data_IF_340810955818
#
_entry.id   IF_340810955818
#
_cell.length_a   1.000
_cell.length_b   1.000
_cell.length_c   1.000
_cell.angle_alpha   90.00
_cell.angle_beta   90.00
_cell.angle_gamma   90.00
#
_symmetry.space_group_name_H-M   'P 1'
#
loop_
_entity.id
_entity.type
_entity.pdbx_description
1 polymer ?
#
# COMPACT_ATOMS: atom_id res chain seq x y z
N UNK A 1 -9.22 -31.89 21.23
CA UNK A 1 -9.66 -32.60 20.30
C UNK A 1 -10.82 -31.45 19.23
N UNK A 2 -11.56 -30.50 19.33
CA UNK A 2 -12.25 -29.98 18.83
C UNK A 2 -11.19 -29.07 17.83
N UNK A 3 -10.67 -28.46 18.34
CA UNK A 3 -9.67 -27.89 16.97
C UNK A 3 -9.03 -28.78 16.07
N UNK A 4 -8.52 -29.87 16.64
CA UNK A 4 -7.92 -31.03 15.49
C UNK A 4 -9.15 -31.75 14.51
N UNK A 5 -10.18 -31.68 14.65
CA UNK A 5 -10.99 -32.10 14.30
C UNK A 5 -11.26 -31.05 12.71
N UNK A 6 -11.53 -29.24 13.63
CA UNK A 6 -11.55 -28.71 12.50
C UNK A 6 -10.23 -28.96 11.51
N UNK A 7 -9.14 -29.00 12.15
CA UNK A 7 -7.45 -28.98 11.12
C UNK A 7 -7.80 -29.63 10.04
N UNK A 8 -8.18 -31.34 10.53
CA UNK A 8 -8.31 -32.31 9.75
C UNK A 8 -9.83 -31.88 8.63
N UNK A 9 -10.30 -31.24 8.76
CA UNK A 9 -11.76 -30.61 7.78
C UNK A 9 -11.08 -29.95 6.52
N UNK A 10 -10.13 -28.57 7.50
CA UNK A 10 -9.06 -27.68 6.45
C UNK A 10 -8.22 -28.22 5.71
N UNK A 11 -7.04 -28.89 6.30
CA UNK A 11 -6.35 -29.32 5.35
C UNK A 11 -6.14 -30.83 5.19
N UNK A 12 -6.77 -31.25 3.87
CA UNK A 12 -6.46 -32.74 3.59
C UNK A 12 -5.37 -33.35 2.70
N UNK A 13 -5.01 -32.68 2.38
CA UNK A 13 -3.46 -32.44 1.46
C UNK A 13 -1.85 -33.21 2.66
N UNK A 14 -1.10 -34.05 1.82
CA UNK A 14 -0.10 -34.45 2.51
C UNK A 14 0.39 -33.25 3.10
N UNK A 15 1.24 -33.60 4.40
CA UNK A 15 1.84 -32.38 5.21
C UNK A 15 2.99 -32.15 4.38
N UNK A 16 3.76 -33.02 3.61
CA UNK A 16 4.92 -33.12 3.06
C UNK A 16 4.92 -31.91 1.66
N UNK A 17 3.43 -32.49 1.20
CA UNK A 17 2.63 -31.18 -0.24
C UNK A 17 2.68 -30.05 0.40
N UNK A 18 2.14 -29.54 1.17
CA UNK A 18 1.58 -28.40 2.08
C UNK A 18 2.50 -27.19 2.49
N UNK A 19 3.84 -28.00 3.13
CA UNK A 19 5.01 -28.00 3.42
C UNK A 19 6.37 -27.39 2.05
N UNK A 20 6.14 -28.27 0.81
CA UNK A 20 6.94 -27.71 -0.25
C UNK A 20 5.96 -26.77 -0.94
N UNK A 21 4.60 -26.44 -1.03
CA UNK A 21 4.23 -25.32 -1.63
C UNK A 21 3.93 -24.39 -0.69
N UNK A 22 3.89 -24.11 0.46
CA UNK A 22 4.61 -23.16 1.52
C UNK A 22 6.16 -22.33 0.81
N UNK A 23 7.18 -23.42 1.35
CA UNK A 23 8.43 -22.57 0.54
C UNK A 23 8.41 -22.12 -0.61
N UNK A 24 7.67 -23.01 -2.01
CA UNK A 24 7.89 -22.64 -2.69
C UNK A 24 6.67 -21.25 -4.02
N UNK A 25 5.86 -21.10 -3.10
CA UNK A 25 5.48 -19.77 -2.74
C UNK A 25 6.46 -18.58 -1.97
N UNK A 26 6.91 -19.05 -0.76
CA UNK A 26 8.02 -17.65 -0.62
C UNK A 26 8.73 -17.77 -1.56
N UNK A 27 9.18 -18.59 -1.65
CA UNK A 27 10.53 -18.42 -2.84
C UNK A 27 10.21 -17.43 -4.30
N UNK A 28 8.93 -17.71 -4.96
CA UNK A 28 8.42 -17.14 -6.33
C UNK A 28 8.23 -15.79 -5.66
N UNK A 29 6.73 -15.77 -4.46
CA UNK A 29 6.80 -14.76 -4.07
C UNK A 29 8.00 -13.71 -3.62
N UNK A 30 8.64 -13.88 -3.32
CA UNK A 30 10.34 -13.11 -3.34
C UNK A 30 11.11 -12.57 -4.34
N UNK A 31 11.24 -13.49 -5.08
CA UNK A 31 11.41 -13.36 -6.52
C UNK A 31 10.25 -12.17 -7.20
N UNK A 32 9.04 -12.77 -7.49
CA UNK A 32 8.35 -11.71 -8.47
C UNK A 32 8.36 -10.23 -7.80
N UNK A 33 8.50 -10.49 -6.34
CA UNK A 33 8.14 -9.26 -5.58
C UNK A 33 9.51 -7.91 -5.79
N UNK A 34 10.60 -8.88 -5.75
CA UNK A 34 11.78 -8.19 -6.04
C UNK A 34 12.14 -7.83 -7.75
N UNK A 35 11.81 -8.45 -8.41
CA UNK A 35 11.71 -7.99 -9.92
C UNK A 35 10.73 -6.77 -10.20
N UNK A 36 9.77 -7.14 -9.24
CA UNK A 36 8.52 -5.34 -9.99
C UNK A 36 9.11 -4.65 -9.03
N UNK A 37 9.84 -4.76 -7.68
CA UNK A 37 10.47 -3.47 -7.19
C UNK A 37 11.77 -3.00 -7.69
N UNK A 38 12.39 -3.51 -8.51
CA UNK A 38 13.45 -3.20 -9.22
C UNK A 38 13.16 -2.87 -10.75
N UNK A 39 12.23 -3.29 -11.58
CA UNK A 39 11.24 -2.58 -12.61
C UNK A 39 11.02 -1.00 -12.46
N UNK A 40 10.15 -1.21 -11.30
CA UNK A 40 9.67 0.12 -10.90
C UNK A 40 10.95 1.39 -10.41
N UNK A 41 12.17 0.59 -9.72
CA UNK A 41 13.32 1.77 -9.79
C UNK A 41 14.03 1.93 -10.99
N UNK A 42 14.30 1.15 -11.78
CA UNK A 42 14.77 1.59 -13.06
C UNK A 42 13.87 2.16 -13.82
N UNK A 43 12.33 2.32 -14.16
CA UNK A 43 11.59 3.01 -14.27
C UNK A 43 11.84 4.32 -14.46
N UNK A 44 11.44 4.45 -12.67
CA UNK A 44 11.70 5.85 -11.65
C UNK A 44 13.41 6.53 -12.53
N UNK A 45 14.52 5.73 -12.27
CA UNK A 45 16.03 5.99 -12.44
C UNK A 45 15.42 7.00 -14.22
N UNK A 46 14.91 6.11 -15.18
CA UNK A 46 14.73 6.58 -16.54
C UNK A 46 14.13 7.73 -16.54
N UNK A 47 12.66 7.68 -15.95
CA UNK A 47 11.73 9.01 -16.25
C UNK A 47 12.64 9.59 -16.15
N UNK A 48 12.96 10.25 -14.56
CA UNK A 48 13.57 11.06 -13.92
C UNK A 48 15.03 11.85 -14.21
N UNK A 49 15.78 10.28 -14.67
CA UNK A 49 17.26 10.76 -15.29
C UNK A 49 18.32 10.92 -14.05
N UNK A 50 17.85 10.34 -13.44
CA UNK A 50 18.35 10.33 -12.11
C UNK A 50 19.18 8.78 -11.94
N UNK A 51 20.25 8.71 -11.30
CA UNK A 51 21.01 7.20 -11.19
C UNK A 51 20.95 6.19 -12.76
N UNK A 52 20.78 6.68 -13.82
CA UNK A 52 20.31 5.47 -14.85
C UNK A 52 21.47 4.26 -14.92
N UNK A 53 22.29 4.54 -14.75
CA UNK A 53 23.44 3.33 -14.57
C UNK A 53 23.22 2.19 -13.33
N UNK A 54 22.39 2.82 -12.42
CA UNK A 54 22.22 1.79 -11.65
C UNK A 54 20.75 1.59 -10.71
N UNK A 55 20.66 0.19 -10.50
CA UNK A 55 18.86 -0.04 -10.08
C UNK A 55 18.49 0.62 -8.91
N UNK A 56 19.61 0.42 -7.79
CA UNK A 56 19.64 0.49 -6.62
C UNK A 56 20.50 1.66 -6.56
N UNK A 57 20.06 2.78 -6.03
CA UNK A 57 20.41 4.10 -5.49
C UNK A 57 20.05 4.70 -4.26
N UNK A 58 21.31 5.91 -3.76
CA UNK A 58 21.17 6.60 -2.65
C UNK A 58 20.40 7.40 -2.66
N UNK A 59 20.00 8.07 -3.84
CA UNK A 59 19.41 8.87 -4.54
C UNK A 59 17.79 8.59 -4.38
N UNK A 60 17.19 9.49 -3.48
CA UNK A 60 15.50 8.83 -3.58
C UNK A 60 14.66 9.47 -4.60
N UNK A 61 13.61 9.03 -4.92
CA UNK A 61 12.90 9.25 -6.12
C UNK A 61 12.05 10.79 -5.67
N UNK A 62 12.06 11.48 -4.96
CA UNK A 62 11.65 12.70 -4.51
C UNK A 62 13.22 13.89 -5.20
N UNK A 63 14.21 13.50 -4.50
CA UNK A 63 15.89 14.16 -5.67
C UNK A 63 15.59 14.66 -6.69
N UNK A 64 14.96 13.20 -7.38
CA UNK A 64 15.44 12.79 -8.80
C UNK A 64 14.28 13.50 -9.30
N UNK A 65 13.19 13.65 -9.32
CA UNK A 65 12.03 14.69 -9.51
C UNK A 65 12.26 15.70 -9.32
N UNK A 66 12.94 16.54 -8.43
CA UNK A 66 13.24 17.69 -8.18
C UNK A 66 14.41 18.19 -8.80
N UNK A 67 15.58 17.55 -8.91
CA UNK A 67 16.53 17.59 -9.96
C UNK A 67 15.99 17.58 -11.63
N UNK A 68 15.14 16.97 -11.90
CA UNK A 68 14.68 16.66 -13.20
C UNK A 68 14.08 17.93 -13.73
N UNK A 69 14.21 18.72 -14.68
CA UNK A 69 13.17 19.81 -14.96
C UNK A 69 11.83 19.87 -15.32
N UNK A 70 10.87 20.83 -15.51
CA UNK A 70 9.43 21.22 -15.42
C UNK A 70 9.33 20.32 -16.75
N UNK A 71 9.65 20.61 -17.39
CA UNK A 71 9.04 19.87 -18.99
C UNK A 71 9.43 18.56 -18.91
N UNK A 72 10.48 18.25 -18.32
CA UNK A 72 10.79 16.81 -17.91
C UNK A 72 9.32 16.25 -17.44
N UNK A 73 9.23 16.65 -16.32
CA UNK A 73 7.74 16.15 -15.71
C UNK A 73 6.72 16.01 -16.26
N UNK A 74 6.51 16.95 -16.76
CA UNK A 74 5.37 17.02 -17.31
C UNK A 74 4.90 15.76 -18.77
N UNK A 75 6.66 16.63 -19.65
CA UNK A 75 6.22 14.83 -20.68
C UNK A 75 5.92 13.66 -19.57
N UNK A 76 6.87 13.09 -18.63
CA UNK A 76 6.24 11.52 -17.88
C UNK A 76 5.39 11.85 -17.44
N UNK A 77 4.58 12.07 -16.93
CA UNK A 77 3.06 12.30 -16.57
C UNK A 77 2.20 12.55 -17.35
N UNK A 78 2.42 13.08 -18.92
CA UNK A 78 1.42 12.87 -20.14
C UNK A 78 1.70 11.58 -20.20
N UNK A 79 3.21 11.06 -20.44
CA UNK A 79 3.55 9.71 -21.16
C UNK A 79 2.84 8.98 -20.41
N UNK A 80 2.34 8.42 -18.64
CA UNK A 80 2.12 8.52 -17.98
C UNK A 80 0.66 8.18 -18.05
N UNK A 81 0.08 9.31 -18.39
CA UNK A 81 -1.66 9.39 -19.08
C UNK A 81 -1.92 8.73 -20.17
N UNK A 82 -1.12 8.16 -21.18
CA UNK A 82 -1.03 7.75 -22.59
C UNK A 82 -1.04 6.03 -21.69
N UNK A 83 -0.05 5.41 -21.54
CA UNK A 83 0.32 4.34 -20.54
C UNK A 83 -0.86 4.00 -19.98
N UNK A 84 -1.41 4.76 -18.82
CA UNK A 84 -2.65 4.22 -18.11
C UNK A 84 -3.42 3.95 -19.21
N UNK A 85 -4.67 4.93 -19.55
CA UNK A 85 -5.28 5.25 -20.72
C UNK A 85 -5.26 4.25 -22.01
N UNK A 86 -4.70 4.26 -22.71
CA UNK A 86 -3.92 3.19 -23.68
C UNK A 86 -4.01 1.53 -22.93
N UNK A 87 -3.46 1.06 -21.91
CA UNK A 87 -3.11 0.02 -21.90
C UNK A 87 -3.99 -0.68 -21.08
N UNK A 88 -4.78 -0.04 -19.96
CA UNK A 88 -6.08 -0.19 -18.90
C UNK A 88 -7.77 -0.46 -20.07
N UNK A 89 -7.80 0.47 -20.88
CA UNK A 89 -8.78 0.06 -22.07
C UNK A 89 -8.66 -0.71 -22.84
N UNK A 90 -7.25 -1.50 -23.18
CA UNK A 90 -6.88 -2.22 -24.42
C UNK A 90 -7.33 -3.72 -23.53
N UNK A 91 -6.26 -4.07 -21.99
CA UNK A 91 -7.07 -5.11 -21.14
C UNK A 91 -8.57 -4.71 -20.85
N UNK A 92 -9.30 -3.79 -20.87
CA UNK A 92 -10.49 -4.28 -20.55
C UNK A 92 -11.63 -4.52 -21.89
N UNK A 93 -11.13 -4.30 -23.05
CA UNK A 93 -11.53 -4.44 -24.20
C UNK A 93 -11.00 -5.30 -24.97
N UNK A 94 -10.17 -5.89 -25.02
CA UNK A 94 -9.29 -7.57 -25.06
C UNK A 94 -8.84 -8.71 -24.44
N UNK A 95 -8.56 -8.66 -22.88
CA UNK A 95 -8.32 -8.83 -22.32
C UNK A 95 -8.85 -9.92 -21.08
N UNK A 96 -8.93 -10.85 -20.84
CA UNK A 96 -10.06 -11.63 -19.76
C UNK A 96 -10.58 -10.83 -17.93
N UNK A 97 -11.54 -10.68 -18.39
CA UNK A 97 -12.46 -10.02 -17.31
C UNK A 97 -11.34 -10.16 -16.09
N UNK A 98 -10.45 -9.10 -14.92
CA UNK A 98 -9.86 -9.21 -13.66
C UNK A 98 -10.76 -9.81 -12.67
N UNK A 99 -10.09 -10.64 -11.80
CA UNK A 99 -10.47 -11.19 -10.92
C UNK A 99 -10.02 -10.66 -9.69
N UNK A 100 -10.34 -9.98 -8.43
CA UNK A 100 -9.70 -9.33 -7.63
C UNK A 100 -9.22 -10.53 -6.73
N UNK A 101 -7.94 -10.42 -5.42
CA UNK A 101 -7.60 -11.23 -4.80
C UNK A 101 -8.90 -11.78 -3.85
N UNK A 102 -9.24 -11.05 -3.04
CA UNK A 102 -10.40 -10.95 -2.21
C UNK A 102 -11.55 -11.57 -3.35
N UNK A 103 -12.07 -11.24 -4.17
CA UNK A 103 -13.01 -12.10 -5.17
C UNK A 103 -12.45 -13.55 -5.55
N UNK A 104 -11.12 -14.12 -5.53
CA UNK A 104 -10.71 -14.94 -6.04
C UNK A 104 -10.71 -16.26 -4.50
N UNK A 105 -10.86 -15.69 -3.38
CA UNK A 105 -10.73 -16.51 -2.19
C UNK A 105 -12.44 -16.63 -1.80
N UNK A 106 -12.91 -15.59 -2.10
CA UNK A 106 -14.27 -15.13 -1.55
C UNK A 106 -15.15 -15.98 -2.45
N UNK A 107 -15.18 -16.51 -4.02
CA UNK A 107 -15.94 -17.44 -4.90
C UNK A 107 -15.52 -18.18 -5.28
N UNK A 108 -13.92 -18.59 -5.42
CA UNK A 108 -12.72 -19.41 -5.59
C UNK A 108 -12.94 -19.35 -7.20
N UNK A 109 -13.39 -18.09 -7.89
CA UNK A 109 -13.29 -17.87 -9.04
C UNK A 109 -11.46 -17.61 -9.59
N UNK A 110 -11.01 -18.09 -10.68
CA UNK A 110 -9.62 -18.57 -11.01
C UNK A 110 -8.96 -17.12 -11.05
N UNK A 111 -8.36 -16.35 -10.82
CA UNK A 111 -7.47 -15.14 -11.69
C UNK A 111 -6.66 -15.20 -12.70
N UNK A 112 -7.54 -14.97 -14.08
CA UNK A 112 -6.72 -15.11 -15.46
C UNK A 112 -5.09 -14.17 -15.35
N UNK A 113 -4.47 -15.25 -15.75
CA UNK A 113 -2.56 -15.15 -15.04
C UNK A 113 -2.07 -13.72 -16.17
N UNK A 114 -2.39 -14.17 -17.67
CA UNK A 114 -2.06 -13.04 -18.48
C UNK A 114 -2.52 -12.01 -18.36
N UNK A 115 -4.30 -11.58 -18.01
CA UNK A 115 -4.65 -10.30 -17.47
C UNK A 115 -3.99 -9.78 -16.47
N UNK A 116 -3.80 -10.40 -15.31
CA UNK A 116 -3.30 -10.11 -14.17
C UNK A 116 -2.10 -9.60 -13.91
N UNK A 117 -0.88 -10.43 -14.80
CA UNK A 117 0.29 -9.77 -14.91
C UNK A 117 0.24 -8.40 -15.83
N UNK A 118 -0.44 -9.41 -16.94
CA UNK A 118 -0.38 -7.22 -17.76
C UNK A 118 -1.03 -6.22 -16.85
N UNK A 119 -1.83 -6.46 -16.02
CA UNK A 119 -2.79 -4.69 -14.74
C UNK A 119 -1.81 -5.07 -14.00
N UNK A 120 -0.92 -5.81 -13.57
CA UNK A 120 0.55 -5.83 -12.50
C UNK A 120 1.39 -4.99 -12.89
N UNK A 121 1.98 -4.93 -14.05
CA UNK A 121 3.38 -4.48 -15.03
C UNK A 121 2.33 -2.78 -15.40
N UNK A 122 1.32 -2.54 -15.43
CA UNK A 122 0.69 -1.12 -15.65
C UNK A 122 0.74 -0.40 -14.48
N UNK A 123 0.06 -1.17 -13.67
CA UNK A 123 0.38 -0.64 -12.44
C UNK A 123 1.75 -0.51 -11.87
N UNK A 124 2.94 -1.08 -11.71
CA UNK A 124 4.00 -0.73 -11.46
C UNK A 124 4.69 0.06 -12.55
N UNK A 125 4.22 0.52 -14.04
CA UNK A 125 4.70 1.10 -14.79
C UNK A 125 4.51 2.88 -14.94
N UNK A 126 3.25 2.82 -14.20
CA UNK A 126 2.30 4.29 -13.84
C UNK A 126 2.86 4.75 -12.67
N UNK A 127 3.12 3.84 -11.68
CA UNK A 127 3.74 4.18 -10.44
C UNK A 127 4.83 4.88 -10.24
N UNK A 128 5.89 4.21 -11.48
CA UNK A 128 7.18 4.45 -11.52
C UNK A 128 7.42 6.33 -12.32
N UNK A 129 6.07 5.93 -13.41
CA UNK A 129 6.26 7.60 -13.53
C UNK A 129 5.28 8.67 -12.83
N UNK A 130 5.02 8.22 -11.79
CA UNK A 130 4.71 9.41 -10.62
C UNK A 130 2.99 9.13 -10.20
N UNK A 131 2.00 8.35 -10.61
CA UNK A 131 0.96 7.63 -10.70
C UNK A 131 0.96 8.19 -8.96
N UNK A 132 -0.36 8.57 -8.45
CA UNK A 132 0.01 9.05 -7.16
C UNK A 132 -0.73 7.60 -6.22
N UNK A 133 -1.02 6.51 -6.76
CA UNK A 133 -1.60 5.23 -6.22
C UNK A 133 -0.29 4.69 -6.00
N UNK A 134 -0.63 3.31 -5.10
CA UNK A 134 -0.05 2.47 -4.45
C UNK A 134 0.64 1.19 -5.12
N UNK A 135 1.86 1.11 -5.09
CA UNK A 135 2.32 -0.33 -5.81
C UNK A 135 2.32 -1.73 -5.16
N UNK A 136 1.34 -2.06 -3.99
CA UNK A 136 1.39 -2.65 -3.48
C UNK A 136 0.10 -3.88 -4.02
N UNK A 137 -0.42 -3.43 -4.65
CA UNK A 137 -1.12 -4.84 -5.71
C UNK A 137 -0.76 -5.59 -6.40
N UNK A 138 -0.09 -4.83 -7.44
CA UNK A 138 0.86 -5.52 -8.29
C UNK A 138 1.57 -7.11 -8.08
N UNK A 139 2.65 -7.17 -6.98
CA UNK A 139 3.48 -8.07 -6.34
C UNK A 139 2.58 -8.80 -5.41
N UNK A 140 0.96 -8.64 -5.13
CA UNK A 140 0.30 -9.54 -4.39
C UNK A 140 -0.83 -9.97 -5.55
N UNK A 141 -1.41 -9.75 -6.22
CA UNK A 141 -1.72 -10.37 -7.40
C UNK A 141 -0.71 -10.97 -8.15
N UNK A 142 0.44 -10.84 -8.46
CA UNK A 142 1.24 -11.78 -9.26
C UNK A 142 1.51 -12.77 -8.57
N UNK A 143 1.80 -12.80 -7.20
CA UNK A 143 1.79 -13.57 -6.11
C UNK A 143 1.06 -14.40 -6.04
N UNK A 144 -0.39 -14.17 -6.02
CA UNK A 144 -2.26 -14.68 -5.84
C UNK A 144 -2.04 -16.17 -7.00
N UNK A 145 -1.39 -15.26 -8.14
CA UNK A 145 -1.70 -15.99 -9.59
C UNK A 145 -0.50 -17.32 -9.66
N UNK A 146 0.65 -16.93 -8.91
CA UNK A 146 1.87 -17.85 -9.02
C UNK A 146 1.41 -18.99 -7.74
N UNK A 147 0.88 -18.47 -6.72
CA UNK A 147 0.62 -19.88 -5.71
C UNK A 147 -0.79 -20.49 -6.20
N UNK A 148 -1.46 -19.77 -6.65
CA UNK A 148 -2.87 -20.60 -7.59
C UNK A 148 -2.34 -21.88 -7.96
N UNK A 149 -1.51 -21.41 -9.00
CA UNK A 149 -0.56 -22.37 -9.96
C UNK A 149 0.07 -23.31 -9.30
N UNK A 150 0.71 -23.30 -8.18
CA UNK A 150 1.06 -24.31 -7.45
C UNK A 150 0.44 -25.31 -6.76
N UNK A 151 -0.63 -24.25 -6.11
CA UNK A 151 -1.31 -25.25 -5.22
C UNK A 151 -2.21 -26.60 -6.79
N UNK A 152 -2.67 -26.09 -7.37
CA UNK A 152 -3.05 -26.60 -8.73
C UNK A 152 -2.34 -28.02 -9.23
N UNK A 153 -1.16 -27.70 -9.05
CA UNK A 153 -0.19 -28.29 -9.72
C UNK A 153 0.10 -29.39 -8.38
N UNK A 154 0.10 -29.29 -7.25
CA UNK A 154 0.45 -29.66 -6.32
C UNK A 154 -1.04 -30.78 -5.96
N UNK A 155 -2.21 -30.27 -6.36
CA UNK A 155 -3.56 -31.46 -5.95
C UNK A 155 -3.91 -30.95 -4.74
N UNK A 156 -3.32 -29.64 -4.16
CA UNK A 156 -3.98 -29.16 -3.34
C UNK A 156 -6.18 -28.69 -3.22
N UNK A 157 -6.48 -29.23 -1.71
CA UNK A 157 -8.19 -28.77 -2.19
C UNK A 157 -8.46 -27.22 -2.26
N UNK A 158 -9.46 -27.27 -3.09
CA UNK A 158 -9.87 -25.48 -3.05
C UNK A 158 -9.86 -24.79 -1.70
N UNK A 159 -9.96 -25.54 -0.77
CA UNK A 159 -9.96 -24.22 0.29
C UNK A 159 -7.91 -24.29 0.83
N UNK A 160 -7.30 -25.28 0.88
CA UNK A 160 -6.38 -25.15 1.16
C UNK A 160 -5.57 -24.09 -0.07
N UNK A 161 -5.86 -24.34 -1.66
CA UNK A 161 -5.80 -23.34 -2.43
C UNK A 161 -6.29 -21.78 -2.41
N UNK A 162 -6.94 -21.57 -1.41
CA UNK A 162 -7.45 -20.25 -1.14
C UNK A 162 -6.40 -19.56 0.11
N UNK A 163 -6.06 -20.48 1.15
CA UNK A 163 -4.89 -20.10 1.83
C UNK A 163 -3.79 -20.15 1.68
N UNK A 164 -3.22 -20.52 0.34
CA UNK A 164 -1.65 -20.26 -0.33
C UNK A 164 -1.96 -19.31 -1.49
N UNK A 165 -3.23 -18.94 -1.96
CA UNK A 165 -3.24 -17.86 -3.06
C UNK A 165 -3.25 -16.79 -1.93
N UNK A 166 -3.66 -16.78 -0.58
CA UNK A 166 -3.88 -15.50 0.44
C UNK A 166 -2.47 -15.48 0.86
N UNK A 167 -1.44 -16.42 1.21
CA UNK A 167 -0.27 -16.43 1.62
C UNK A 167 0.73 -15.94 0.74
N UNK A 168 0.29 -15.86 -0.67
CA UNK A 168 0.97 -15.42 -1.39
C UNK A 168 1.08 -14.19 -1.58
N UNK A 169 -0.21 -13.58 -1.44
CA UNK A 169 -0.22 -12.16 -1.56
C UNK A 169 0.45 -11.56 -0.30
N UNK A 170 0.19 -12.16 0.56
CA UNK A 170 1.04 -11.54 2.20
C UNK A 170 2.12 -11.53 1.57
N UNK A 171 3.09 -12.95 1.33
CA UNK A 171 4.56 -13.11 0.52
C UNK A 171 4.67 -12.23 -0.71
N UNK A 172 3.89 -11.50 -1.41
CA UNK A 172 4.19 -10.54 -2.27
C UNK A 172 4.34 -9.40 -2.14
N UNK A 173 2.84 -9.05 -0.88
CA UNK A 173 3.48 -7.44 -0.24
C UNK A 173 4.89 -7.26 0.90
N UNK A 174 4.80 -8.78 1.88
CA UNK A 174 6.26 -8.72 2.33
C UNK A 174 7.81 -8.38 1.96
N UNK A 175 7.76 -9.04 0.50
CA UNK A 175 8.58 -9.03 -0.31
C UNK A 175 9.02 -7.73 -0.98
N UNK A 176 8.18 -6.96 -1.18
CA UNK A 176 8.42 -5.76 -1.74
C UNK A 176 8.75 -4.58 -0.53
N UNK A 177 8.24 -4.93 0.49
CA UNK A 177 8.36 -3.68 1.46
C UNK A 177 9.35 -4.19 2.65
N UNK A 178 9.76 -4.93 2.71
CA UNK A 178 10.53 -6.00 3.61
C UNK A 178 9.98 -5.72 5.16
N UNK A 179 8.76 -6.20 4.91
CA UNK A 179 7.61 -6.61 5.80
C UNK A 179 7.33 -8.05 6.28
N UNK A 180 7.96 -8.76 6.40
CA UNK A 180 7.32 -9.74 6.77
C UNK A 180 6.11 -10.68 7.66
N UNK A 181 6.12 -10.07 8.91
CA UNK A 181 5.05 -9.72 10.15
C UNK A 181 4.02 -9.19 9.46
N UNK A 182 4.33 -8.18 8.76
CA UNK A 182 3.23 -7.49 8.73
C UNK A 182 2.31 -7.81 7.22
N UNK A 183 2.72 -8.64 6.27
CA UNK A 183 2.45 -9.68 5.09
C UNK A 183 2.14 -10.28 5.85
N UNK A 184 1.98 -11.26 7.23
CA UNK A 184 1.58 -12.50 7.50
C UNK A 184 0.35 -12.23 8.07
N UNK A 185 0.34 -11.14 8.85
CA UNK A 185 -1.23 -10.74 10.21
C UNK A 185 -2.03 -10.05 9.06
N UNK A 186 -1.52 -9.66 7.59
CA UNK A 186 -2.12 -9.05 6.69
C UNK A 186 -3.06 -10.04 6.03
N UNK A 187 -2.53 -11.20 5.97
CA UNK A 187 -3.21 -12.54 5.77
C UNK A 187 -4.37 -12.87 6.83
N UNK A 188 -4.32 -12.80 7.95
CA UNK A 188 -5.01 -13.35 8.73
C UNK A 188 -6.00 -12.28 8.83
N UNK A 189 -5.87 -10.64 9.06
CA UNK A 189 -6.89 -9.71 9.21
C UNK A 189 -7.24 -9.36 8.33
N UNK A 190 -7.00 -9.12 7.09
CA UNK A 190 -7.65 -8.76 5.51
C UNK A 190 -8.11 -9.51 4.93
N UNK A 191 -7.10 -10.43 4.20
CA UNK A 191 -7.49 -11.51 3.54
C UNK A 191 -8.23 -12.85 3.48
N UNK A 192 -8.20 -13.56 5.28
CA UNK A 192 -8.94 -14.42 5.43
C UNK A 192 -9.63 -14.05 7.20
N UNK A 193 -9.42 -13.11 7.23
CA UNK A 193 -10.42 -13.08 8.55
C UNK A 193 -10.63 -13.86 9.05
N UNK A 194 -9.34 -14.77 9.59
CA UNK A 194 -9.20 -15.23 10.73
C UNK A 194 -8.22 -15.80 11.43
N UNK A 195 -7.93 -16.14 12.96
CA UNK A 195 -7.09 -16.10 13.87
C UNK A 195 -6.85 -17.84 14.28
N UNK A 196 -6.60 -18.66 12.99
CA UNK A 196 -5.89 -19.68 12.49
C UNK A 196 -4.53 -20.05 12.74
N UNK A 197 -4.04 -20.71 14.21
CA UNK A 197 -2.66 -20.78 14.25
C UNK A 197 -1.70 -21.33 13.14
N UNK A 198 -2.47 -22.47 12.54
CA UNK A 198 -1.93 -23.11 11.06
C UNK A 198 -1.91 -22.40 10.22
N UNK A 199 -2.81 -21.08 9.80
CA UNK A 199 -3.30 -20.48 8.79
C UNK A 199 -1.17 -19.29 9.08
N UNK A 200 -1.80 -18.71 10.02
CA UNK A 200 -0.31 -17.98 10.73
C UNK A 200 0.75 -18.23 10.40
N UNK A 201 1.17 -19.90 10.92
CA UNK A 201 2.22 -20.01 10.51
C UNK A 201 2.60 -20.45 9.07
N UNK A 202 1.97 -20.42 8.39
CA UNK A 202 2.37 -20.55 6.94
C UNK A 202 2.23 -19.24 5.99
N UNK A 203 2.06 -18.21 6.50
CA UNK A 203 1.86 -17.14 6.18
C UNK A 203 3.04 -16.52 6.93
N UNK A 204 3.18 -16.84 7.82
CA UNK A 204 4.53 -16.51 8.83
C UNK A 204 5.76 -16.92 7.56
N UNK A 205 5.84 -18.12 7.62
CA UNK A 205 7.04 -19.00 6.98
C UNK A 205 6.70 -18.31 5.35
N UNK A 206 6.18 -18.43 4.60
CA UNK A 206 6.17 -17.88 3.43
C UNK A 206 6.75 -16.42 3.22
N UNK A 207 6.41 -15.18 4.21
CA UNK A 207 6.52 -13.83 4.04
C UNK A 207 8.06 -14.24 4.42
N UNK A 208 8.57 -14.64 5.27
CA UNK A 208 9.54 -14.63 6.17
C UNK A 208 10.57 -14.94 4.63
N UNK A 209 10.38 -16.33 3.99
CA UNK A 209 11.10 -16.59 2.60
C UNK A 209 10.68 -15.44 1.85
N UNK A 210 10.02 -15.38 1.12
CA UNK A 210 9.35 -14.29 0.58
C UNK A 210 10.80 -13.07 0.23
N UNK A 211 11.04 -11.96 1.95
CA UNK A 211 11.73 -11.16 1.96
C UNK A 211 13.15 -11.18 2.10
N UNK A 212 13.11 -13.05 2.55
CA UNK A 212 14.70 -12.95 2.48
C UNK A 212 15.06 -13.68 1.10
N UNK A 213 14.48 -14.25 0.11
CA UNK A 213 14.81 -14.15 -1.22
C UNK A 213 14.83 -12.74 -1.92
N UNK A 214 13.81 -11.16 -1.59
CA UNK A 214 14.01 -10.41 -1.88
C UNK A 214 15.28 -9.77 -1.41
N UNK A 215 15.93 -10.16 -1.11
CA UNK A 215 17.02 -9.01 -0.05
C UNK A 215 18.56 -9.47 -1.60
N UNK A 216 18.47 -10.76 -1.65
CA UNK A 216 19.38 -10.43 -2.90
C UNK A 216 19.67 -9.60 -3.97
N UNK A 217 17.85 -9.11 -4.29
CA UNK A 217 17.95 -7.91 -5.28
C UNK A 217 18.06 -6.48 -4.62
N UNK A 218 17.26 -6.46 -3.42
CA UNK A 218 16.59 -5.20 -2.57
C UNK A 218 17.18 -4.65 -1.31
N UNK A 219 18.24 -5.92 -0.73
CA UNK A 219 18.92 -5.11 0.39
C UNK A 219 18.23 -5.75 1.39
N UNK A 220 18.18 -5.32 2.54
CA UNK A 220 18.06 -5.18 4.05
C UNK A 220 18.02 -4.20 4.81
N UNK A 221 17.37 -2.66 3.51
CA UNK A 221 16.89 -1.19 4.51
C UNK A 221 15.54 -1.15 5.26
N UNK A 222 15.52 -0.13 5.66
CA UNK A 222 14.21 0.04 6.39
C UNK A 222 13.56 1.09 5.00
N UNK A 223 12.24 1.14 4.73
CA UNK A 223 11.47 2.00 4.04
C UNK A 223 11.44 3.11 4.44
N UNK A 224 11.82 3.57 5.68
CA UNK A 224 11.78 5.41 6.27
C UNK A 224 12.89 5.10 7.38
N UNK A 225 13.34 6.21 7.19
CA UNK A 225 14.44 6.47 7.86
C UNK A 225 14.58 7.51 8.74
N UNK A 226 14.19 7.27 10.25
CA UNK A 226 13.82 8.16 11.15
C UNK A 226 14.83 8.49 11.80
N UNK A 227 14.43 9.88 12.51
CA UNK A 227 15.24 10.31 13.77
C UNK A 227 15.14 9.83 14.93
N UNK A 228 16.30 10.38 15.54
CA UNK A 228 16.06 9.58 17.22
C UNK A 228 14.64 10.59 17.64
N UNK A 229 13.65 9.57 17.90
CA UNK A 229 12.23 10.05 18.99
C UNK A 229 12.03 10.35 20.29
N UNK A 230 12.02 11.08 21.11
CA UNK A 230 11.90 11.33 22.37
C UNK A 230 10.71 11.17 22.10
N UNK A 231 10.07 10.07 23.52
CA UNK A 231 8.58 10.22 24.00
C UNK A 231 8.26 10.83 25.00
N UNK A 232 7.03 11.70 24.60
CA UNK A 232 6.84 12.64 26.03
C UNK A 232 5.27 12.44 26.68
N UNK A 233 4.83 12.92 27.27
CA UNK A 233 3.55 12.63 27.75
C UNK A 233 2.59 13.38 27.52
N UNK A 234 2.95 14.53 26.70
CA UNK A 234 2.24 15.34 25.58
C UNK A 234 1.76 14.56 24.62
N UNK A 235 2.74 13.62 23.83
CA UNK A 235 3.03 12.80 22.88
C UNK A 235 1.29 11.99 22.97
N UNK A 236 1.47 11.30 23.92
CA UNK A 236 0.93 10.40 24.34
C UNK A 236 -0.60 10.79 24.36
N UNK A 237 -0.93 12.30 24.56
CA UNK A 237 -1.91 12.90 25.17
C UNK A 237 -2.38 13.18 23.79
N UNK A 238 -1.98 13.95 22.97
CA UNK A 238 -1.91 14.17 22.02
C UNK A 238 -2.87 12.90 20.92
N UNK A 239 -2.02 12.08 21.04
CA UNK A 239 -2.54 10.61 20.21
C UNK A 239 -3.90 10.26 20.82
N UNK A 240 -4.40 10.54 21.71
CA UNK A 240 -5.76 10.13 22.09
C UNK A 240 -6.59 10.99 21.79
N UNK A 241 -5.99 12.58 21.69
CA UNK A 241 -7.55 13.63 21.59
C UNK A 241 -7.02 13.98 20.18
N UNK A 242 -6.43 13.32 19.08
CA UNK A 242 -6.08 14.52 17.95
C UNK A 242 -6.43 12.95 16.98
N UNK A 243 -6.74 11.45 17.37
CA UNK A 243 -6.74 10.54 16.40
C UNK A 243 -8.23 10.76 16.09
N UNK A 244 -9.33 10.95 16.55
CA UNK A 244 -10.86 11.16 16.34
C UNK A 244 -10.77 11.64 14.69
N UNK A 245 -9.90 13.02 14.79
CA UNK A 245 -9.79 13.84 13.32
C UNK A 245 -9.39 12.55 12.57
N UNK A 246 -8.56 11.93 12.74
CA UNK A 246 -7.33 11.02 11.75
C UNK A 246 -8.60 10.19 11.57
N UNK A 247 -9.23 9.69 12.24
CA UNK A 247 -10.84 8.76 11.74
C UNK A 247 -11.64 9.41 10.65
N UNK A 248 -12.24 10.49 11.41
CA UNK A 248 -12.67 11.40 10.37
C UNK A 248 -12.36 11.31 9.19
N UNK A 249 -10.83 11.50 8.76
CA UNK A 249 -11.00 12.34 7.71
C UNK A 249 -10.14 10.53 6.68
N UNK A 250 -10.20 9.52 7.37
CA UNK A 250 -9.57 8.37 7.06
C UNK A 250 -10.82 8.32 6.28
N UNK A 251 -12.30 8.06 7.08
CA UNK A 251 -13.04 7.62 6.45
C UNK A 251 -13.92 8.05 5.04
N UNK A 252 -13.77 9.76 4.96
CA UNK A 252 -14.09 10.41 3.96
C UNK A 252 -13.08 9.98 2.88
N UNK A 253 -11.88 10.21 3.16
CA UNK A 253 -10.89 9.30 2.16
C UNK A 253 -11.39 8.14 1.00
N UNK A 254 -11.24 7.30 1.92
CA UNK A 254 -11.47 5.96 1.79
C UNK A 254 -13.26 5.65 0.95
N UNK A 255 -13.82 5.98 1.38
CA UNK A 255 -15.23 6.48 0.81
C UNK A 255 -15.55 6.91 -0.49
N UNK A 256 -14.71 8.20 -0.35
CA UNK A 256 -14.68 8.73 -1.61
C UNK A 256 -13.68 8.04 -3.04
N UNK A 257 -12.65 7.80 -2.43
CA UNK A 257 -11.78 6.29 -2.67
C UNK A 257 -13.13 5.36 -3.58
N UNK A 258 -13.45 4.92 -2.74
CA UNK A 258 -14.76 4.07 -3.55
C UNK A 258 -15.22 4.11 -4.29
N UNK A 259 -16.44 5.60 -3.93
CA UNK A 259 -17.22 6.07 -5.33
C UNK A 259 -17.02 6.16 -6.40
N UNK A 260 -15.60 6.51 -6.39
CA UNK A 260 -14.58 7.24 -7.96
C UNK A 260 -14.39 5.81 -8.16
N UNK A 261 -13.76 4.99 -7.42
CA UNK A 261 -13.67 3.98 -8.45
C UNK A 261 -14.71 2.77 -8.71
N UNK A 262 -15.69 2.92 -8.05
CA UNK A 262 -16.70 2.18 -8.70
C UNK A 262 -17.49 2.76 -9.99
N UNK A 263 -17.43 4.52 -9.98
CA UNK A 263 -17.75 5.03 -11.38
C UNK A 263 -16.38 5.21 -12.14
N UNK A 264 -15.69 4.21 -11.91
CA UNK A 264 -14.37 4.41 -12.69
C UNK A 264 -14.95 4.07 -14.51
N UNK A 265 -13.96 4.90 -15.33
CA UNK A 265 -14.42 4.78 -16.63
C UNK A 265 -13.38 3.91 -17.34
N UNK A 266 -14.34 3.05 -18.31
CA UNK A 266 -13.64 1.88 -18.69
C UNK A 266 -13.87 1.94 -20.28
N UNK A 267 -14.53 3.04 -20.76
CA UNK A 267 -14.84 3.24 -22.28
C UNK A 267 -13.37 3.41 -22.45
N UNK A 268 -13.54 3.94 -23.97
CA UNK A 268 -12.73 4.48 -24.92
C UNK A 268 -12.16 5.98 -24.26
N UNK A 269 -13.16 6.85 -23.73
CA UNK A 269 -12.88 7.77 -23.20
C UNK A 269 -12.31 8.33 -21.98
N UNK A 270 -11.56 6.64 -21.51
CA UNK A 270 -10.69 6.24 -20.28
C UNK A 270 -8.91 7.07 -21.38
N UNK A 271 -8.98 6.60 -22.15
CA UNK A 271 -7.60 7.40 -22.68
C UNK A 271 -7.61 8.91 -22.48
N UNK A 272 -8.73 9.38 -23.25
CA UNK A 272 -8.38 10.93 -22.96
C UNK A 272 -8.22 11.55 -21.63
N UNK A 273 -9.46 10.76 -20.76
CA UNK A 273 -9.72 10.96 -19.23
C UNK A 273 -8.50 10.82 -18.19
N UNK A 274 -7.48 9.92 -18.69
CA UNK A 274 -6.15 9.56 -18.13
C UNK A 274 -5.42 10.73 -18.52
N UNK A 275 -5.07 10.95 -19.96
CA UNK A 275 -4.24 12.18 -20.21
C UNK A 275 -4.46 13.16 -19.92
N UNK A 276 -5.52 13.84 -19.63
CA UNK A 276 -5.86 14.78 -18.58
C UNK A 276 -5.70 14.96 -17.19
N UNK A 277 -5.63 13.95 -17.01
CA UNK A 277 -5.96 13.70 -15.24
C UNK A 277 -4.21 14.01 -14.68
N UNK A 278 -3.34 13.34 -15.82
CA UNK A 278 -1.80 12.80 -15.29
C UNK A 278 -1.10 14.26 -15.91
N UNK A 279 -1.91 14.88 -17.19
CA UNK A 279 -1.36 16.15 -17.46
C UNK A 279 -1.39 17.16 -16.22
N UNK A 280 -2.71 17.17 -16.22
CA UNK A 280 -2.85 18.36 -14.59
C UNK A 280 -1.98 18.19 -13.75
N UNK A 281 -2.07 16.97 -13.02
CA UNK A 281 -0.78 16.38 -12.17
C UNK A 281 0.44 16.66 -12.21
N UNK A 282 0.89 16.53 -13.64
CA UNK A 282 2.11 17.13 -14.54
C UNK A 282 2.56 18.16 -14.52
N UNK A 283 1.56 19.46 -14.34
CA UNK A 283 1.48 20.60 -14.09
C UNK A 283 1.55 21.66 -12.87
N UNK A 284 0.95 20.43 -11.93
CA UNK A 284 1.06 21.01 -10.58
C UNK A 284 2.90 20.13 -9.92
N UNK A 285 3.01 19.05 -10.70
CA UNK A 285 4.23 18.47 -10.37
C UNK A 285 5.93 19.69 -9.97
N UNK A 286 5.60 20.62 -10.90
CA UNK A 286 6.42 22.05 -11.05
C UNK A 286 6.80 22.66 -9.95
N UNK A 287 5.62 22.53 -9.20
CA UNK A 287 6.00 23.77 -7.67
C UNK A 287 5.26 22.30 -6.35
N UNK A 288 5.23 21.37 -6.86
CA UNK A 288 4.92 20.24 -5.80
C UNK A 288 5.18 18.85 -6.20
N UNK A 289 7.05 18.89 -6.69
CA UNK A 289 6.82 17.11 -6.73
C UNK A 289 6.86 16.32 -5.78
N UNK A 290 6.45 16.44 -4.78
CA UNK A 290 6.33 15.40 -4.13
C UNK A 290 5.04 14.77 -3.76
N UNK A 291 3.81 15.53 -4.64
CA UNK A 291 2.97 15.19 -5.10
C UNK A 291 3.05 13.42 -5.80
N UNK A 292 4.07 13.65 -6.92
CA UNK A 292 4.53 12.58 -7.49
C UNK A 292 4.57 11.29 -6.83
N UNK A 293 4.09 9.91 -7.60
CA UNK A 293 4.38 8.90 -6.83
C UNK A 293 3.32 8.62 -5.70
N UNK A 294 3.40 7.01 -5.37
CA UNK A 294 3.14 6.51 -3.99
C UNK A 294 3.20 7.03 -2.72
N UNK A 295 3.36 8.06 -2.42
CA UNK A 295 3.14 8.80 -1.00
C UNK A 295 4.42 8.35 -0.37
N UNK A 296 5.67 7.86 -0.59
CA UNK A 296 6.48 7.49 0.04
C UNK A 296 7.37 8.85 0.26
N UNK A 297 7.64 9.91 -0.64
CA UNK A 297 8.42 10.93 -0.48
C UNK A 297 7.15 12.10 0.25
N UNK A 298 6.11 12.30 0.66
CA UNK A 298 5.62 13.13 1.44
C UNK A 298 5.43 13.03 2.52
N UNK A 299 5.40 11.52 3.22
CA UNK A 299 5.11 10.70 4.35
C UNK A 299 6.37 11.02 4.84
N UNK A 300 7.91 10.38 4.42
CA UNK A 300 9.40 11.11 4.21
C UNK A 300 9.66 12.55 4.61
N UNK A 301 8.83 13.19 3.96
CA UNK A 301 9.10 14.70 3.99
C UNK A 301 9.04 14.97 5.61
N UNK A 302 7.45 14.16 6.02
CA UNK A 302 6.42 14.89 7.22
C UNK A 302 8.10 13.90 9.13
N UNK A 303 8.56 12.55 8.40
CA UNK A 303 9.77 12.12 9.22
C UNK A 303 10.30 12.70 9.43
N UNK A 304 11.27 13.49 8.55
CA UNK A 304 12.03 14.14 9.08
C UNK A 304 12.23 15.48 9.12
N UNK A 305 10.92 16.27 9.18
CA UNK A 305 10.71 17.51 9.81
C UNK A 305 10.87 18.74 8.63
N UNK A 306 11.22 18.40 7.38
CA UNK A 306 11.71 18.95 6.24
C UNK A 306 10.39 19.83 5.96
N UNK A 307 9.41 20.15 6.82
CA UNK A 307 8.34 20.59 6.09
C UNK A 307 7.21 21.49 6.76
N UNK A 308 7.07 22.53 6.41
CA UNK A 308 5.95 23.52 7.49
C UNK A 308 4.46 23.11 7.22
N UNK A 309 3.47 23.72 8.00
CA UNK A 309 2.06 23.23 8.86
C UNK A 309 1.28 23.71 7.08
N UNK A 310 1.57 24.70 6.77
CA UNK A 310 0.87 24.97 5.28
C UNK A 310 0.99 24.06 4.15
N UNK A 311 2.47 23.73 3.68
CA UNK A 311 2.78 22.62 3.08
C UNK A 311 2.26 21.44 3.04
N UNK A 312 2.06 21.11 4.35
CA UNK A 312 1.41 19.44 4.80
C UNK A 312 -0.41 19.73 4.33
N UNK A 313 -0.94 20.57 4.91
CA UNK A 313 -2.35 21.04 4.61
C UNK A 313 -2.32 21.64 3.00
N UNK A 314 -1.24 21.32 1.84
CA UNK A 314 -2.00 21.62 0.63
C UNK A 314 -1.59 20.62 0.12
N UNK A 315 -0.39 19.50 0.55
CA UNK A 315 -0.15 18.34 -0.35
C UNK A 315 -1.47 17.44 -0.09
N UNK A 316 -1.55 17.33 1.66
CA UNK A 316 -3.08 16.41 1.78
C UNK A 316 -4.23 16.91 0.88
N UNK A 317 -4.31 18.04 0.86
CA UNK A 317 -6.05 18.10 -0.33
C UNK A 317 -5.49 17.53 -1.94
N UNK A 318 -3.86 18.40 -2.37
CA UNK A 318 -3.73 17.81 -3.20
C UNK A 318 -3.89 16.33 -3.72
N UNK A 319 -3.03 15.92 -2.99
CA UNK A 319 -2.53 14.20 -2.95
C UNK A 319 -4.12 13.35 -3.19
N UNK A 320 -4.88 14.02 -1.93
CA UNK A 320 -6.45 13.15 -1.63
C UNK A 320 -7.18 13.33 -3.42
N UNK A 321 -6.95 14.31 -3.61
CA UNK A 321 -8.04 14.71 -5.01
C UNK A 321 -7.28 13.97 -5.88
N UNK A 322 -5.96 14.13 -6.28
CA UNK A 322 -5.06 13.55 -7.55
C UNK A 322 -5.36 12.39 -7.10
N UNK A 323 -5.27 11.35 -5.83
CA UNK A 323 -5.76 9.96 -5.97
C UNK A 323 -7.45 9.51 -6.48
N UNK A 324 -8.37 10.30 -6.18
CA UNK A 324 -9.57 10.40 -6.39
C UNK A 324 -9.50 10.61 -7.80
N UNK A 325 -9.04 11.36 -8.20
CA UNK A 325 -8.93 11.43 -9.98
C UNK A 325 -8.61 10.54 -10.70
N UNK A 326 -7.55 9.76 -10.57
CA UNK A 326 -6.99 8.99 -10.86
C UNK A 326 -7.53 7.58 -11.17
N UNK A 327 -8.42 7.28 -9.67
CA UNK A 327 -9.23 5.92 -9.86
C UNK A 327 -10.21 6.45 -10.48
N UNK A 328 -10.92 7.24 -10.73
CA UNK A 328 -12.23 8.28 -11.10
C UNK A 328 -11.86 7.94 -13.25
N UNK A 329 -10.92 7.88 -13.16
CA UNK A 329 -10.11 8.07 -14.61
C UNK A 329 -10.34 6.77 -15.02
N UNK A 330 -9.99 5.49 -14.32
CA UNK A 330 -10.13 4.44 -14.38
C UNK A 330 -8.31 3.88 -14.13
N UNK A 331 -7.50 4.74 -13.54
CA UNK A 331 -6.29 4.10 -13.06
C UNK A 331 -6.46 3.64 -11.81
N UNK A 332 -5.65 2.19 -11.78
CA UNK A 332 -5.61 1.09 -10.84
C UNK A 332 -3.92 1.42 -10.15
N UNK A 333 -4.21 0.63 -8.97
CA UNK A 333 -3.05 0.87 -7.81
C UNK A 333 -4.02 0.78 -6.72
N UNK A 334 -3.08 0.45 -5.59
CA UNK A 334 -3.62 0.27 -4.44
C UNK A 334 -3.69 1.61 -3.72
N UNK A 335 -4.21 1.73 -1.91
CA UNK A 335 -4.58 2.87 -1.75
C UNK A 335 -3.44 2.45 0.31
N UNK A 336 -2.71 1.55 0.47
CA UNK A 336 -2.00 1.75 1.25
C UNK A 336 -0.86 2.14 1.61
N UNK A 337 -0.19 2.49 0.89
CA UNK A 337 0.77 3.58 0.70
C UNK A 337 0.12 5.13 0.98
N UNK A 338 -0.62 5.45 -0.16
CA UNK A 338 -1.73 6.78 -0.01
C UNK A 338 -2.47 6.97 1.10
N UNK A 339 -2.76 5.89 1.94
CA UNK A 339 -3.20 6.00 3.00
C UNK A 339 -2.43 6.93 4.00
N UNK A 340 -1.27 6.06 4.21
CA UNK A 340 -0.29 5.82 5.09
C UNK A 340 0.22 7.65 5.15
N UNK A 341 0.88 8.08 4.01
CA UNK A 341 1.29 9.51 3.26
C UNK A 341 0.31 10.26 3.99
N UNK A 342 -1.28 10.37 3.64
CA UNK A 342 -1.93 10.84 3.90
C UNK A 342 -2.33 11.40 5.58
N UNK A 343 -2.07 10.26 6.21
CA UNK A 343 -2.10 9.67 8.00
C UNK A 343 -1.17 11.09 8.52
N UNK A 344 0.34 10.49 7.41
CA UNK A 344 2.27 11.10 8.14
C UNK A 344 0.98 13.03 7.94
N UNK A 345 1.17 13.40 6.76
CA UNK A 345 0.88 15.05 6.51
C UNK A 345 -0.28 15.16 7.24
N UNK A 346 -1.81 14.52 7.85
CA UNK A 346 -2.43 14.84 8.68
C UNK A 346 -2.08 14.98 10.42
N UNK A 347 -1.14 14.01 10.08
CA UNK A 347 -0.68 14.20 11.57
C UNK A 347 0.36 15.32 12.03
N UNK A 348 1.15 15.15 10.73
CA UNK A 348 1.95 16.58 11.27
C UNK A 348 1.47 17.71 11.23
N UNK A 349 -0.11 18.13 10.74
CA UNK A 349 -1.07 18.91 10.84
C UNK A 349 -1.82 19.55 12.22
N UNK A 350 -1.94 18.22 12.55
CA UNK A 350 -2.42 17.76 14.06
C UNK A 350 -1.48 18.06 15.34
N UNK A 351 -0.11 17.95 14.91
CA UNK A 351 0.76 18.53 15.58
C UNK A 351 1.43 19.28 16.00
N UNK A 352 1.13 20.16 14.71
CA UNK A 352 1.65 21.34 14.49
C UNK A 352 0.83 22.53 14.99
N UNK A 353 -0.83 22.35 15.01
CA UNK A 353 -1.61 22.99 15.72
C UNK A 353 -1.57 22.59 17.05
N UNK A 354 -1.40 21.38 17.93
CA UNK A 354 -0.89 21.39 18.99
C UNK A 354 0.03 21.53 19.50
N UNK A 355 0.92 22.23 19.19
CA UNK A 355 1.79 22.79 19.53
C UNK A 355 1.98 24.28 19.38
N UNK A 356 0.99 25.12 18.78
CA UNK A 356 0.70 26.27 19.28
C UNK A 356 -0.36 26.71 20.61
N UNK A 357 -0.53 25.92 21.01
CA UNK A 357 -1.71 26.32 22.12
C UNK A 357 -1.50 24.94 23.37
N UNK A 358 -1.10 24.01 23.24
CA UNK A 358 -0.75 22.79 24.46
C UNK A 358 1.21 22.12 24.22
N UNK A 359 1.33 21.88 25.87
CA UNK A 359 2.54 21.74 25.71
C UNK A 359 3.40 20.58 24.16
N UNK A 360 4.34 20.65 23.67
CA UNK A 360 5.03 20.36 22.68
C UNK A 360 4.99 18.96 22.62
N UNK A 361 4.65 18.61 21.22
CA UNK A 361 5.40 17.02 20.19
C UNK A 361 6.30 17.28 19.44
N UNK A 362 6.74 16.19 19.55
CA UNK A 362 7.84 15.84 18.34
C UNK A 362 6.60 15.90 17.13
N UNK A 363 6.75 16.40 16.06
CA UNK A 363 5.94 16.69 15.06
C UNK A 363 6.33 15.39 14.25
N UNK A 364 7.37 15.18 13.74
CA UNK A 364 7.59 13.54 13.21
C UNK A 364 7.24 12.63 13.81
N UNK A 365 7.33 12.52 15.18
CA UNK A 365 6.81 11.24 16.26
C UNK A 365 4.90 11.26 15.73
N UNK A 366 4.62 11.98 16.12
CA UNK A 366 2.92 12.35 15.35
C UNK A 366 2.50 12.25 13.90
N UNK A 367 3.57 12.50 13.36
CA UNK A 367 3.49 11.81 11.76
C UNK A 367 2.99 10.66 11.73
N UNK A 368 4.23 9.70 12.29
CA UNK A 368 4.66 8.22 12.11
C UNK A 368 3.24 7.63 12.62
N UNK A 369 2.54 8.24 13.91
CA UNK A 369 1.19 8.24 14.75
C UNK A 369 -0.11 7.93 14.07
N UNK A 370 -0.12 9.23 13.35
CA UNK A 370 -0.98 9.88 12.57
C UNK A 370 -0.84 8.81 10.93
N UNK A 371 0.00 8.56 10.52
CA UNK A 371 0.64 7.43 9.84
C UNK A 371 -0.51 6.27 9.69
N UNK A 372 -0.13 5.79 11.24
CA UNK A 372 -0.32 4.42 11.30
C UNK A 372 -1.82 4.51 11.69
N UNK A 373 -2.56 5.52 12.12
CA UNK A 373 -3.70 5.99 12.74
C UNK A 373 -4.70 5.32 12.00
N UNK A 374 -4.30 6.80 10.92
CA UNK A 374 -5.41 6.54 9.36
C UNK A 374 -5.25 5.72 8.48
N UNK A 375 -3.88 4.73 8.21
CA UNK A 375 -3.94 3.84 7.23
C UNK A 375 -4.75 2.37 8.07
N UNK A 376 -4.53 2.48 9.20
CA UNK A 376 -5.86 1.48 10.88
C UNK A 376 -6.81 1.69 9.78
N UNK A 377 -7.36 2.76 9.80
CA UNK A 377 -9.31 3.62 9.62
C UNK A 377 -9.24 3.01 8.28
N UNK A 378 -8.46 3.70 7.70
CA UNK A 378 -8.56 3.90 5.97
C UNK A 378 -8.83 2.40 5.35
N UNK A 379 -7.85 1.83 5.67
CA UNK A 379 -7.69 0.55 5.28
C UNK A 379 -8.05 -0.71 6.17
N UNK A 380 -8.96 -0.56 7.03
CA UNK A 380 -9.75 -1.84 7.88
C UNK A 380 -8.59 -2.75 8.44
N UNK A 381 -7.46 -2.01 8.68
CA UNK A 381 -6.73 -3.03 9.37
C UNK A 381 -5.37 -2.60 10.38
N UNK A 382 -6.23 -2.68 11.38
CA UNK A 382 -5.69 -1.81 12.94
C UNK A 382 -4.37 -2.62 13.13
N UNK A 383 -4.59 -4.35 13.29
CA UNK A 383 -3.46 -4.72 13.64
C UNK A 383 -2.16 -4.82 12.65
N UNK A 384 -1.91 -5.03 11.29
CA UNK A 384 -1.62 -4.96 10.04
C UNK A 384 -0.90 -3.41 10.23
N UNK A 385 -1.40 -2.84 10.28
CA UNK A 385 -1.34 -1.20 10.35
C UNK A 385 -0.08 -0.78 11.26
N UNK A 386 -0.15 -1.41 12.66
CA UNK A 386 0.67 -1.40 13.55
C UNK A 386 2.14 -2.03 13.37
N UNK A 387 2.01 -3.16 13.00
CA UNK A 387 2.89 -4.29 12.50
C UNK A 387 4.11 -3.14 11.61
N UNK A 388 2.85 -2.92 10.54
CA UNK A 388 3.54 -2.14 9.28
C UNK A 388 4.52 -1.41 9.29
N UNK A 389 4.14 -0.11 10.34
CA UNK A 389 4.67 1.10 10.96
C UNK A 389 6.41 0.31 11.65
N UNK A 390 5.93 -0.38 12.44
CA UNK A 390 7.36 -0.73 13.07
C UNK A 390 8.07 -1.74 12.16
N UNK A 391 7.63 -2.49 11.35
CA UNK A 391 8.48 -2.63 10.49
C UNK A 391 9.58 -1.53 8.90
N UNK A 392 8.29 -0.66 8.78
CA UNK A 392 8.45 0.03 7.74
C UNK A 392 10.37 1.31 8.33
N UNK A 393 9.57 1.11 9.80
CA UNK A 393 11.01 2.84 10.51
C UNK A 393 11.41 1.90 11.35
N UNK A 394 11.36 0.71 11.64
CA UNK A 394 12.16 0.24 12.64
C UNK A 394 12.34 0.98 13.86
N UNK A 395 11.51 2.07 14.70
CA UNK A 395 11.35 2.24 15.17
C UNK A 395 11.53 1.91 16.91
N UNK A 396 11.69 2.65 17.63
CA UNK A 396 11.46 2.08 19.21
C UNK A 396 10.49 1.89 19.63
N UNK A 397 10.05 0.57 19.98
CA UNK A 397 8.98 -0.50 21.04
C UNK A 397 8.54 0.64 21.54
N UNK A 398 8.71 1.48 22.16
CA UNK A 398 8.35 2.51 23.38
C UNK A 398 7.22 2.71 23.02
N UNK A 399 7.00 3.26 21.53
CA UNK A 399 6.35 4.27 20.66
C UNK A 399 4.83 2.94 20.49
N UNK A 400 5.01 2.06 21.01
CA UNK A 400 3.52 1.03 20.85
C UNK A 400 2.11 1.24 21.70
N UNK A 401 2.67 2.01 22.76
CA UNK A 401 1.25 2.83 23.49
C UNK A 401 0.67 3.88 22.82
N UNK A 402 1.37 5.32 22.62
CA UNK A 402 0.32 6.08 21.74
C UNK A 402 0.15 5.43 20.26
N UNK A 403 0.52 4.61 19.26
CA UNK A 403 0.19 4.03 18.75
C UNK A 403 -0.87 3.21 18.44
N UNK A 404 -1.28 2.20 19.91
CA UNK A 404 -2.50 1.77 19.53
C UNK A 404 -3.52 2.42 20.76
N UNK A 405 -3.32 3.61 21.26
CA UNK A 405 -4.55 4.37 21.51
C UNK A 405 -4.77 5.37 20.30
N UNK A 406 -3.97 5.93 19.45
CA UNK A 406 -4.23 6.66 18.17
C UNK A 406 -5.32 5.93 17.27
N UNK A 407 -4.73 4.55 16.91
CA UNK A 407 -5.08 3.57 16.07
C UNK A 407 -6.81 2.93 16.38
N UNK A 408 -6.80 3.31 17.83
CA UNK A 408 -8.33 2.63 18.45
C UNK A 408 -9.12 3.74 18.60
N UNK A 409 -8.53 5.21 18.89
CA UNK A 409 -9.59 6.23 18.75
C UNK A 409 -9.92 6.33 17.09
N UNK A 410 -9.06 6.28 16.24
CA UNK A 410 -8.98 6.71 14.76
C UNK A 410 -9.92 5.30 14.31
N UNK A 411 -9.98 4.75 14.10
CA UNK A 411 -10.67 3.27 13.95
C UNK A 411 -12.28 3.47 14.54
N UNK A 412 -12.52 3.83 15.84
CA UNK A 412 -13.65 3.72 16.25
C UNK A 412 -14.24 5.29 15.67
N UNK A 413 -13.65 6.39 15.71
CA UNK A 413 -14.28 7.07 14.70
C UNK A 413 -14.81 7.16 13.76
N UNK A 414 -13.73 6.47 12.89
CA UNK A 414 -13.91 5.74 11.13
C UNK A 414 -15.26 5.35 10.79
N UNK A 415 -15.38 4.22 11.95
CA UNK A 415 -16.67 3.22 12.09
C UNK A 415 -18.12 4.04 12.61
N UNK A 416 -17.74 5.12 13.64
CA UNK A 416 -19.04 6.09 13.99
C UNK A 416 -19.56 6.55 12.74
N UNK A 417 -18.83 7.16 12.13
CA UNK A 417 -18.71 8.18 10.82
C UNK A 417 -19.65 7.56 9.62
N UNK A 418 -19.09 5.89 9.45
CA UNK A 418 -19.69 5.40 8.83
C UNK A 418 -21.05 4.75 9.35
N UNK A 419 -21.17 4.67 10.13
CA UNK A 419 -22.48 4.51 10.87
C UNK A 419 -23.86 5.22 10.81
N UNK A 420 -23.33 6.66 11.11
CA UNK A 420 -24.08 7.88 10.43
C UNK A 420 -24.37 8.02 8.87
N UNK A 421 -23.55 7.64 8.63
CA UNK A 421 -23.63 7.78 6.85
C UNK A 421 -24.33 7.13 6.41
N UNK A 422 -23.95 5.57 6.76
CA UNK A 422 -25.26 4.84 6.47
C UNK A 422 -26.74 4.96 6.98
N UNK A 423 -27.20 5.58 8.02
CA UNK A 423 -28.18 5.74 8.78
C UNK A 423 -29.26 6.76 8.06
N UNK A 424 -28.49 7.87 7.78
CA UNK A 424 -29.05 9.55 6.87
C UNK A 424 -28.62 9.16 5.38
N UNK A 425 -28.54 7.73 4.62
CA UNK A 425 -28.27 8.32 3.10
C UNK A 425 -27.25 9.41 2.35
N UNK A 426 -26.52 10.05 3.49
CA UNK A 426 -26.18 11.20 2.51
C UNK A 426 -24.87 10.59 1.60
#
# INVERSE_FOLDING_TARGET
MESVRTENQLFQSSKASLALVIVLVGVGSGFLGMCLALLLHYLQHIAYGYSPLHIISNETFLEGVRASSPERRITILFLCGLIAGIGWWALYSFGKPLVSIALAIKSGKPMPPLSTFIHAFLQIITIALGSPLGREVAPREVSSVYASWLSAKAGLSPEESKIMLACGAGAGLAAVYNVPLGGAVFVLEVLLCTYNWTILLFALSSSAIAVLVSWWGLGNESIYQIPDISLNASLIICSIIASPVLGFFAFWFIQIATVQRSKAIHSWHMIFSCLLNFLILGLFSVYFPSLLGNGKSPAEMEFDQSVGIGLSILLFLLRSIFVWTSLRVGAQGGLLTPSLANGALLGAILGGIWNLCLPSVPIHAFAIIGATAFLAAAQKMPLTAIILIFEFTRMNFVFLIPIMLAVSGSVAMCQLTKNYYIKYKV
#
